data_IF_177741839482
#
_entry.id   IF_177741839482
#
_cell.length_a   1.000
_cell.length_b   1.000
_cell.length_c   1.000
_cell.angle_alpha   90.00
_cell.angle_beta   90.00
_cell.angle_gamma   90.00
#
_symmetry.space_group_name_H-M   'P 1'
#
loop_
_entity.id
_entity.type
_entity.pdbx_description
1 polymer ?
#
# COMPACT_ATOMS: atom_id res chain seq x y z
N UNK A 1 -0.37 -10.02 -15.64
CA UNK A 1 -1.20 -9.46 -14.84
C UNK A 1 -1.92 -7.97 -15.60
N UNK A 2 -3.11 -8.36 -15.74
CA UNK A 2 -3.80 -6.67 -16.41
C UNK A 2 -3.61 -5.60 -15.31
N UNK A 3 -3.39 -4.52 -16.22
CA UNK A 3 -3.80 -3.33 -14.77
C UNK A 3 -5.28 -2.88 -15.02
N UNK A 4 -5.27 -2.03 -13.92
CA UNK A 4 -6.96 -2.32 -13.78
C UNK A 4 -6.71 -0.31 -14.29
N UNK A 5 -8.22 -0.30 -14.84
CA UNK A 5 -8.51 0.29 -15.80
C UNK A 5 -9.07 1.88 -14.90
N UNK A 6 -8.84 2.81 -13.97
CA UNK A 6 -9.52 3.33 -12.79
C UNK A 6 -8.15 3.81 -11.71
N UNK A 7 -8.08 4.29 -10.54
CA UNK A 7 -7.37 4.38 -9.35
C UNK A 7 -7.46 3.13 -8.60
N UNK A 8 -6.92 3.21 -7.70
CA UNK A 8 -6.31 2.48 -6.51
C UNK A 8 -6.06 2.85 -5.11
N UNK A 9 -6.96 2.96 -4.25
CA UNK A 9 -7.41 3.25 -2.96
C UNK A 9 -6.38 2.45 -1.83
N UNK A 10 -5.05 3.01 -1.48
CA UNK A 10 -4.40 2.53 -0.38
C UNK A 10 -4.64 2.96 0.99
N UNK A 11 -4.68 2.10 2.29
CA UNK A 11 -4.95 2.14 3.06
C UNK A 11 -4.40 1.70 4.68
N UNK A 12 -3.63 2.09 5.28
CA UNK A 12 -3.21 2.03 6.43
C UNK A 12 -3.64 2.33 7.34
N UNK A 13 -3.94 0.89 8.44
CA UNK A 13 -4.52 0.93 9.67
C UNK A 13 -4.11 0.20 10.44
N UNK A 14 -4.37 1.03 11.97
CA UNK A 14 -3.91 0.42 13.29
C UNK A 14 -4.92 -0.61 13.60
N UNK A 15 -3.89 -1.88 14.13
CA UNK A 15 -4.89 -2.97 14.87
C UNK A 15 -6.09 -2.60 15.48
N UNK A 16 -6.43 -1.13 15.94
CA UNK A 16 -7.93 -0.98 16.29
C UNK A 16 -8.79 0.02 15.23
N UNK A 17 -8.22 -0.53 13.74
CA UNK A 17 -8.92 -0.40 13.32
C UNK A 17 -9.71 1.79 12.80
N UNK A 18 -8.17 1.92 13.30
CA UNK A 18 -8.09 3.51 12.95
C UNK A 18 -7.39 3.68 11.94
N UNK A 19 -8.00 4.53 10.74
CA UNK A 19 -7.05 4.91 9.84
C UNK A 19 -6.20 5.96 9.80
N UNK A 20 -4.29 5.41 9.37
CA UNK A 20 -3.44 6.55 9.77
C UNK A 20 -3.00 7.11 8.62
N UNK A 21 -3.10 6.19 7.49
CA UNK A 21 -2.14 6.92 6.07
C UNK A 21 -3.46 6.78 5.25
N UNK A 22 -3.81 7.10 4.47
CA UNK A 22 -4.03 7.23 2.88
C UNK A 22 -3.51 7.47 1.51
N UNK A 23 -3.56 6.56 0.44
CA UNK A 23 -2.81 7.24 -0.77
C UNK A 23 -3.86 7.03 -2.30
N UNK A 24 -3.42 7.37 -2.67
CA UNK A 24 -4.46 7.26 -4.20
C UNK A 24 -3.01 7.15 -5.25
N UNK A 25 -3.42 5.96 -5.87
CA UNK A 25 -2.57 5.81 -7.46
C UNK A 25 -3.48 5.59 -8.15
N UNK A 26 -2.45 5.69 -9.77
CA UNK A 26 -3.49 5.08 -10.27
C UNK A 26 -3.40 3.62 -10.84
N UNK A 27 -4.70 3.42 -11.82
CA UNK A 27 -4.42 2.03 -11.50
C UNK A 27 -3.56 0.46 -12.47
N UNK A 28 -2.79 1.56 -13.02
CA UNK A 28 -1.27 0.63 -13.32
C UNK A 28 -0.12 1.20 -12.72
N UNK A 29 -0.18 1.81 -11.44
CA UNK A 29 0.71 1.83 -10.33
C UNK A 29 1.11 0.46 -9.63
N UNK A 30 1.83 -0.15 -9.29
CA UNK A 30 2.35 -1.61 -9.08
C UNK A 30 2.18 -0.98 -7.06
N UNK A 31 1.66 -2.10 -6.12
CA UNK A 31 1.20 -1.62 -5.01
C UNK A 31 2.64 -1.30 -4.62
N UNK A 32 3.46 -1.94 -4.40
CA UNK A 32 5.27 -2.13 -3.73
C UNK A 32 5.93 -0.46 -4.09
N UNK A 33 5.33 0.11 -4.97
CA UNK A 33 5.65 1.93 -5.05
C UNK A 33 4.92 2.44 -4.72
N UNK A 34 3.77 2.52 -3.73
CA UNK A 34 3.26 2.65 -2.75
C UNK A 34 3.32 2.71 -1.65
N UNK A 35 3.87 1.57 -0.97
CA UNK A 35 4.45 0.74 0.06
C UNK A 35 5.32 2.17 0.99
N UNK A 36 6.38 2.48 0.36
CA UNK A 36 7.31 3.25 0.76
C UNK A 36 6.65 4.82 1.06
N UNK A 37 5.98 5.58 0.19
CA UNK A 37 4.56 6.75 0.24
C UNK A 37 3.87 6.50 1.56
N UNK A 38 3.32 5.50 1.52
CA UNK A 38 2.28 5.21 2.77
C UNK A 38 2.47 5.00 3.96
N UNK A 39 3.75 4.63 4.07
CA UNK A 39 4.24 4.35 5.72
C UNK A 39 5.41 5.67 5.96
N UNK A 40 5.99 6.43 5.29
CA UNK A 40 6.86 7.19 5.49
C UNK A 40 6.49 7.87 6.72
N UNK A 41 7.73 7.90 7.42
CA UNK A 41 7.17 8.25 9.13
C UNK A 41 6.66 7.40 9.80
N UNK A 42 6.37 6.39 9.53
CA UNK A 42 5.79 5.10 11.11
C UNK A 42 6.94 3.98 10.83
N UNK A 43 6.91 4.54 12.53
CA UNK A 43 8.00 3.28 13.05
C UNK A 43 6.82 2.00 13.55
N UNK A 44 6.10 1.22 12.84
CA UNK A 44 5.56 0.07 13.54
C UNK A 44 5.77 -1.07 12.58
N UNK A 45 5.09 -2.28 12.90
CA UNK A 45 5.02 -3.64 12.09
C UNK A 45 4.16 -3.34 11.12
N UNK A 46 4.47 -3.55 9.90
CA UNK A 46 3.61 -3.62 8.79
C UNK A 46 3.19 -4.74 8.34
N UNK A 47 1.48 -4.91 8.47
CA UNK A 47 1.06 -6.44 7.65
C UNK A 47 0.75 -5.55 6.33
N UNK A 48 0.98 -6.11 5.50
CA UNK A 48 0.39 -5.71 3.58
C UNK A 48 0.07 -7.21 3.27
N UNK A 49 -0.64 -7.31 2.08
CA UNK A 49 -0.81 -8.15 1.21
C UNK A 49 0.44 -8.62 0.07
N UNK A 50 0.12 -9.60 -0.26
CA UNK A 50 1.18 -10.30 -0.96
C UNK A 50 1.96 -8.97 -2.22
N UNK A 51 0.52 -8.13 -2.49
CA UNK A 51 0.93 -7.36 -3.82
C UNK A 51 1.85 -6.04 -3.41
N UNK A 52 2.33 -5.97 -2.22
CA UNK A 52 3.29 -5.13 -1.14
C UNK A 52 4.39 -5.02 -1.22
N UNK A 53 4.64 -7.27 -0.96
CA UNK A 53 5.62 -7.26 -0.59
C UNK A 53 6.44 -7.45 -1.99
N UNK A 54 7.84 -7.19 -1.89
CA UNK A 54 8.52 -7.03 -3.20
C UNK A 54 9.52 -8.84 -3.19
N UNK A 55 9.61 -9.25 -4.57
CA UNK A 55 10.19 -10.28 -4.53
C UNK A 55 11.41 -10.56 -3.83
N UNK A 56 11.60 -10.91 -2.70
CA UNK A 56 12.68 -11.05 -2.04
C UNK A 56 13.35 -12.42 -2.48
N UNK A 57 14.60 -12.60 -2.49
CA UNK A 57 15.15 -13.99 -3.56
C UNK A 57 15.31 -14.94 -2.77
#
# INVERSE_FOLDING_TARGET
>A
MGWFYGCKLHVAMTQLVEIVCLALSNGHVADIKIDEHLVDGLEAKLYANRSYMGILP
#
